data_IF_780178847601
#
_entry.id   IF_780178847601
#
_cell.length_a   1.000
_cell.length_b   1.000
_cell.length_c   1.000
_cell.angle_alpha   90.00
_cell.angle_beta   90.00
_cell.angle_gamma   90.00
#
_symmetry.space_group_name_H-M   'P 1'
#
loop_
_entity.id
_entity.type
_entity.pdbx_description
1 polymer ?
#
# COMPACT_ATOMS: atom_id res chain seq x y z
N UNK A 1 -15.51 -14.70 13.97
CA UNK A 1 -13.90 -14.88 12.85
C UNK A 1 -13.32 -14.51 13.83
N UNK A 2 -12.78 -14.14 14.97
CA UNK A 2 -12.27 -13.29 15.09
C UNK A 2 -10.49 -12.96 14.95
N UNK A 3 -9.99 -14.07 14.69
CA UNK A 3 -8.64 -14.12 14.23
C UNK A 3 -8.77 -12.58 12.87
N UNK A 4 -9.22 -13.22 12.08
CA UNK A 4 -8.79 -12.65 10.67
C UNK A 4 -9.09 -11.00 10.86
N UNK A 5 -9.89 -10.61 11.67
CA UNK A 5 -10.25 -9.40 11.86
C UNK A 5 -9.01 -8.58 12.82
N UNK A 6 -8.23 -9.45 13.28
CA UNK A 6 -7.67 -9.33 14.87
C UNK A 6 -6.40 -9.19 14.03
N UNK A 7 -6.09 -9.89 12.96
CA UNK A 7 -4.40 -9.93 11.77
C UNK A 7 -4.56 -8.51 11.31
N UNK A 8 -6.00 -8.40 10.46
CA UNK A 8 -6.23 -6.76 9.31
C UNK A 8 -5.97 -5.79 10.59
N UNK A 9 -6.58 -6.08 11.69
CA UNK A 9 -6.23 -4.58 12.56
C UNK A 9 -4.82 -4.39 12.51
N UNK A 10 -3.96 -5.27 13.15
CA UNK A 10 -2.51 -5.41 13.66
C UNK A 10 -2.04 -4.87 12.45
N UNK A 11 -2.06 -5.36 11.32
CA UNK A 11 -1.67 -4.94 9.62
C UNK A 11 -1.98 -3.52 9.53
N UNK A 12 -2.60 -2.97 9.84
CA UNK A 12 -3.33 -1.74 9.58
C UNK A 12 -2.85 -0.46 10.45
N UNK A 13 -2.75 -1.05 11.48
CA UNK A 13 -2.19 -0.08 12.59
C UNK A 13 -0.67 0.13 12.60
N UNK A 14 0.08 -0.86 11.84
CA UNK A 14 1.68 -1.02 11.64
C UNK A 14 2.05 0.28 10.57
N UNK A 15 1.21 -0.27 9.73
CA UNK A 15 0.68 1.10 8.35
C UNK A 15 0.58 2.35 8.65
N UNK A 16 -0.19 2.43 9.70
CA UNK A 16 -0.80 4.15 9.80
C UNK A 16 0.26 4.45 10.87
N UNK A 17 1.15 3.68 11.60
CA UNK A 17 2.27 4.53 12.70
C UNK A 17 3.40 5.57 11.68
N UNK A 18 3.66 6.65 12.61
CA UNK A 18 4.05 7.68 12.47
C UNK A 18 5.61 7.61 11.98
N UNK A 19 6.31 6.27 11.82
CA UNK A 19 7.55 6.21 11.09
C UNK A 19 7.43 6.22 9.63
N UNK A 20 8.88 7.23 9.04
CA UNK A 20 8.63 7.35 7.52
C UNK A 20 8.12 6.56 6.52
N UNK A 21 8.87 5.21 7.57
CA UNK A 21 8.84 3.40 6.66
C UNK A 21 8.81 3.00 7.54
N UNK A 22 7.49 2.19 7.04
CA UNK A 22 6.98 0.44 7.51
C UNK A 22 7.13 -0.50 6.99
N UNK A 23 7.60 -1.30 6.86
CA UNK A 23 7.61 -2.92 5.83
C UNK A 23 7.33 -3.91 7.11
N UNK A 24 5.96 -4.51 6.27
CA UNK A 24 5.53 -5.82 7.41
C UNK A 24 5.74 -7.06 6.03
N UNK A 25 6.87 -7.98 6.45
CA UNK A 25 6.70 -9.14 5.38
C UNK A 25 6.26 -10.31 5.88
N UNK A 26 5.14 -10.91 5.65
CA UNK A 26 4.56 -11.85 5.44
C UNK A 26 5.39 -13.16 4.25
N UNK A 27 6.22 -14.18 5.36
CA UNK A 27 6.92 -14.75 4.41
C UNK A 27 5.69 -16.15 3.35
N UNK A 28 6.06 -16.25 2.08
CA UNK A 28 5.45 -17.20 0.94
C UNK A 28 4.23 -16.46 1.02
N UNK A 29 3.58 -14.94 1.14
CA UNK A 29 2.79 -14.72 1.02
C UNK A 29 2.79 -13.17 0.00
N UNK A 30 3.87 -11.98 0.98
CA UNK A 30 3.87 -10.71 -0.08
C UNK A 30 4.46 -9.65 1.48
N UNK A 31 4.85 -8.39 0.92
CA UNK A 31 5.08 -7.54 1.69
C UNK A 31 4.34 -6.55 1.63
N UNK A 32 3.92 -5.94 2.95
CA UNK A 32 2.94 -4.55 2.83
C UNK A 32 4.06 -3.54 3.03
N UNK A 33 3.83 -2.40 2.56
CA UNK A 33 4.42 -1.46 2.95
C UNK A 33 3.92 0.11 3.22
N UNK A 34 4.77 1.10 3.89
CA UNK A 34 4.10 2.29 3.78
C UNK A 34 5.12 3.15 3.72
N UNK A 35 5.32 4.28 3.02
CA UNK A 35 6.71 4.97 2.83
C UNK A 35 6.25 6.57 2.13
N UNK A 36 7.37 7.55 2.29
CA UNK A 36 6.71 8.82 2.02
C UNK A 36 6.65 8.88 0.44
N UNK A 37 5.63 9.49 -0.49
CA UNK A 37 5.80 9.89 -1.79
C UNK A 37 5.36 11.07 -1.95
N UNK A 38 6.37 11.60 -2.69
CA UNK A 38 6.53 12.70 -3.52
C UNK A 38 5.24 13.54 -3.80
N UNK A 39 5.19 14.90 -3.23
CA UNK A 39 3.85 15.94 -3.38
C UNK A 39 3.81 15.71 -5.40
N UNK A 40 2.65 16.11 -5.40
CA UNK A 40 2.01 16.40 -7.19
C UNK A 40 1.75 17.51 -7.23
N UNK A 41 2.93 18.73 -7.55
CA UNK A 41 2.50 19.98 -7.44
C UNK A 41 1.43 20.26 -8.63
N UNK A 42 1.09 19.52 -9.79
CA UNK A 42 -0.04 19.60 -10.58
C UNK A 42 -0.79 17.95 -10.70
N UNK A 43 -1.15 17.63 -9.98
CA UNK A 43 -2.28 17.21 -10.32
C UNK A 43 -3.73 17.49 -10.52
N UNK A 44 -4.41 16.42 -11.43
CA UNK A 44 -5.67 17.41 -12.33
C UNK A 44 -7.07 16.74 -11.45
N UNK A 45 -8.35 17.54 -10.45
CA UNK A 45 -9.04 16.66 -10.50
C UNK A 45 -10.23 16.12 -11.40
N UNK A 46 -10.49 14.79 -11.69
CA UNK A 46 -11.20 13.61 -12.50
C UNK A 46 -12.76 14.36 -12.54
N UNK A 47 -13.39 15.03 -12.22
CA UNK A 47 -14.38 15.32 -12.08
C UNK A 47 -14.13 17.43 -13.00
N UNK A 48 -13.67 17.90 -12.46
CA UNK A 48 -13.32 19.36 -12.64
C UNK A 48 -12.28 20.00 -13.83
N UNK A 49 -11.30 18.86 -14.14
CA UNK A 49 -10.04 19.33 -15.19
C UNK A 49 -9.11 20.17 -14.59
N UNK A 50 -9.01 21.10 -13.34
CA UNK A 50 -8.29 22.27 -12.54
C UNK A 50 -7.29 21.32 -11.98
N UNK A 51 -6.21 22.05 -12.33
CA UNK A 51 -5.11 21.53 -11.58
C UNK A 51 -5.18 21.93 -9.74
N UNK A 52 -4.87 20.58 -9.70
CA UNK A 52 -4.84 20.26 -7.63
C UNK A 52 -3.35 20.39 -6.87
N UNK A 53 -2.97 20.96 -5.97
CA UNK A 53 -1.61 20.81 -5.53
C UNK A 53 -1.98 19.39 -4.60
N UNK A 54 -1.04 18.64 -4.54
CA UNK A 54 -1.04 17.22 -3.72
C UNK A 54 -0.31 17.01 -2.59
N UNK A 55 -0.02 17.00 -1.41
CA UNK A 55 1.22 17.37 -0.43
C UNK A 55 1.02 16.01 -0.57
N UNK A 56 3.06 16.11 -0.23
CA UNK A 56 3.58 14.77 0.54
C UNK A 56 3.07 13.79 1.29
N UNK A 57 2.71 13.08 1.00
CA UNK A 57 2.17 12.22 2.37
C UNK A 57 2.64 10.30 2.15
N UNK A 58 2.29 9.73 3.30
CA UNK A 58 2.57 8.12 3.09
C UNK A 58 1.76 7.61 2.20
N UNK A 59 2.22 6.31 1.00
CA UNK A 59 1.43 5.61 0.51
C UNK A 59 1.81 4.22 1.19
N UNK A 60 0.64 3.37 1.09
CA UNK A 60 0.68 1.82 1.14
C UNK A 60 0.86 0.96 -0.08
N UNK A 61 2.15 -0.24 -0.09
CA UNK A 61 1.98 -0.89 -1.56
C UNK A 61 1.85 -2.38 -0.66
N UNK A 62 1.32 -2.84 -1.68
CA UNK A 62 1.85 -4.75 -1.58
C UNK A 62 2.13 -4.94 -2.51
N UNK A 63 3.26 -6.28 -2.59
CA UNK A 63 4.81 -6.44 -3.26
C UNK A 63 3.81 -7.97 -3.25
N UNK A 64 3.33 -8.53 -3.85
CA UNK A 64 2.76 -10.11 -4.08
C UNK A 64 4.40 -11.00 -3.78
N UNK A 65 4.31 -12.06 -3.15
CA UNK A 65 5.29 -12.80 -3.18
C UNK A 65 5.27 -14.07 -4.03
N UNK A 66 6.34 -14.26 -3.82
CA UNK A 66 7.17 -15.12 -5.57
C UNK A 66 5.91 -16.45 -5.37
N UNK A 67 5.24 -17.05 -4.82
CA UNK A 67 4.16 -18.04 -5.16
C UNK A 67 3.20 -17.50 -5.86
N UNK A 68 2.31 -16.36 -5.34
CA UNK A 68 1.72 -15.62 -6.15
C UNK A 68 1.47 -14.76 -7.50
N UNK A 69 2.75 -14.26 -7.43
CA UNK A 69 3.24 -13.90 -8.56
C UNK A 69 3.65 -14.89 -9.51
N UNK A 70 3.98 -15.80 -9.43
CA UNK A 70 4.08 -17.12 -10.47
C UNK A 70 3.10 -17.57 -10.87
N UNK A 71 2.29 -17.82 -9.50
CA UNK A 71 0.55 -18.92 -10.04
C UNK A 71 0.04 -17.44 -10.93
N UNK A 72 -0.07 -16.39 -11.40
CA UNK A 72 -0.65 -15.31 -11.57
C UNK A 72 -0.19 -14.68 -12.92
N UNK A 73 0.90 -15.40 -13.45
CA UNK A 73 1.88 -14.90 -15.11
C UNK A 73 1.05 -16.35 -15.87
N UNK A 74 0.48 -17.01 -15.50
CA UNK A 74 0.08 -18.38 -16.51
C UNK A 74 -0.95 -17.88 -17.29
N UNK A 75 -1.12 -18.34 -18.59
CA UNK A 75 -1.78 -17.89 -19.52
C UNK A 75 -3.42 -18.45 -18.98
N UNK A 76 -4.20 -17.59 -19.77
CA UNK A 76 -5.61 -17.99 -19.61
C UNK A 76 -6.04 -19.26 -20.79
#
# INVERSE_FOLDING_TARGET
>A
MKLVDDFFTIIRDFLMDDHPYTRIEIRNFGVFESKPTKAKPRARNPRTNEEIYVPAHKKTRFKPGKILKTHLRKPI
#
